data_IF_713181926727
#
_entry.id   IF_713181926727
#
_cell.length_a   1.000
_cell.length_b   1.000
_cell.length_c   1.000
_cell.angle_alpha   90.00
_cell.angle_beta   90.00
_cell.angle_gamma   90.00
#
_symmetry.space_group_name_H-M   'P 1'
#
loop_
_entity.id
_entity.type
_entity.pdbx_description
1 polymer ?
#
# COMPACT_ATOMS: atom_id res chain seq x y z
N UNK A 1 0.29 0.22 19.09
CA UNK A 1 0.60 1.16 17.95
C UNK A 1 1.78 0.15 17.05
N UNK A 2 2.78 -0.58 17.18
CA UNK A 2 3.68 -0.81 16.53
C UNK A 2 2.92 -1.69 15.00
N UNK A 3 1.35 -2.58 15.29
CA UNK A 3 0.47 -3.03 14.58
C UNK A 3 0.37 -2.03 13.74
N UNK A 4 -0.07 -0.87 13.69
CA UNK A 4 -0.70 0.48 12.76
C UNK A 4 -0.18 0.38 12.07
N UNK A 5 0.90 1.11 12.56
CA UNK A 5 2.45 2.00 12.04
C UNK A 5 3.05 0.76 10.99
N UNK A 6 2.99 -0.64 10.88
CA UNK A 6 3.38 -1.19 10.04
C UNK A 6 2.00 -1.73 8.94
N UNK A 7 0.93 -1.21 9.28
CA UNK A 7 -0.11 -1.51 8.44
C UNK A 7 -0.02 -0.23 7.37
N UNK A 8 0.40 1.40 8.11
CA UNK A 8 0.46 1.77 7.28
C UNK A 8 1.90 2.13 6.22
N UNK A 9 3.11 1.56 6.99
CA UNK A 9 4.16 1.52 5.90
C UNK A 9 3.79 0.33 4.61
N UNK A 10 3.08 -0.63 5.04
CA UNK A 10 2.71 -1.43 4.03
C UNK A 10 1.51 -0.45 2.77
N UNK A 11 1.12 0.12 3.34
CA UNK A 11 0.09 0.63 2.67
C UNK A 11 0.79 1.91 1.73
N UNK A 12 1.41 2.60 2.18
CA UNK A 12 2.49 3.45 1.79
C UNK A 12 3.42 2.66 0.48
N UNK A 13 4.23 1.99 0.95
CA UNK A 13 4.95 1.07 0.39
C UNK A 13 3.78 0.58 -1.60
N UNK A 14 3.06 -0.43 -0.99
CA UNK A 14 2.01 -0.70 -1.72
C UNK A 14 1.39 0.10 -2.92
N UNK A 15 1.36 1.61 -2.05
CA UNK A 15 0.70 2.66 -3.65
C UNK A 15 1.81 3.26 -4.39
N UNK A 16 3.21 2.78 -3.47
CA UNK A 16 4.48 3.51 -4.72
C UNK A 16 4.79 2.38 -5.34
N UNK A 17 4.55 1.13 -5.18
CA UNK A 17 4.90 -0.08 -5.88
C UNK A 17 3.63 0.00 -7.57
N UNK A 18 2.32 0.01 -7.09
CA UNK A 18 1.22 0.44 -7.76
C UNK A 18 1.55 1.72 -8.47
N UNK A 19 1.59 2.84 -8.25
CA UNK A 19 2.36 3.78 -8.71
C UNK A 19 2.94 4.46 -9.77
N UNK A 20 3.97 3.13 -9.76
CA UNK A 20 5.45 3.15 -10.36
C UNK A 20 5.93 1.92 -10.82
N UNK A 21 4.78 1.17 -11.92
CA UNK A 21 4.49 -0.49 -11.90
C UNK A 21 4.80 0.07 -13.23
N UNK A 22 4.20 0.76 -14.15
CA UNK A 22 4.65 1.35 -15.95
C UNK A 22 6.09 2.29 -16.54
N UNK A 23 6.76 2.50 -14.87
CA UNK A 23 8.10 3.22 -14.72
C UNK A 23 7.73 4.91 -14.97
N UNK A 24 6.48 5.43 -15.30
CA UNK A 24 5.96 6.96 -15.41
C UNK A 24 5.20 7.12 -13.61
N UNK A 25 6.45 7.42 -13.42
CA UNK A 25 5.57 8.30 -11.74
C UNK A 25 4.91 9.49 -11.92
N UNK A 26 3.94 9.48 -12.17
CA UNK A 26 3.41 10.79 -12.55
C UNK A 26 2.79 11.14 -11.35
N UNK A 27 3.07 12.62 -11.40
CA UNK A 27 2.63 13.74 -10.33
C UNK A 27 1.39 13.47 -9.37
N UNK A 28 0.26 13.36 -10.01
CA UNK A 28 -0.67 12.61 -9.29
C UNK A 28 -0.76 11.68 -8.28
N UNK A 29 -0.23 10.49 -8.84
CA UNK A 29 0.25 9.41 -8.08
C UNK A 29 0.84 9.81 -6.57
N UNK A 30 1.63 10.92 -6.69
CA UNK A 30 2.77 10.99 -5.39
C UNK A 30 1.83 11.88 -4.78
N UNK A 31 0.28 12.47 -5.29
CA UNK A 31 -0.45 13.60 -4.60
C UNK A 31 -1.21 12.65 -3.93
N UNK A 32 -1.72 11.79 -4.32
CA UNK A 32 -2.72 10.65 -4.13
C UNK A 32 -2.00 9.87 -2.13
N UNK A 33 -0.33 9.60 -2.47
CA UNK A 33 0.30 8.90 -1.43
C UNK A 33 0.49 9.95 -0.51
N UNK A 34 0.31 10.95 -1.00
CA UNK A 34 0.78 12.46 0.23
C UNK A 34 -0.76 12.65 1.05
N UNK A 35 -1.13 13.04 0.24
CA UNK A 35 -3.04 12.71 0.55
C UNK A 35 -3.21 11.88 1.74
N UNK A 36 -2.79 10.46 1.32
CA UNK A 36 -2.96 9.33 2.30
C UNK A 36 -2.66 9.54 3.18
N UNK A 37 -1.15 9.40 3.24
CA UNK A 37 -0.17 10.32 4.56
C UNK A 37 -0.57 11.11 5.59
N UNK A 38 -1.34 12.12 5.00
CA UNK A 38 -1.74 13.65 5.43
C UNK A 38 -3.31 13.07 6.21
N UNK A 39 -4.38 11.91 5.33
CA UNK A 39 -5.41 11.81 5.98
C UNK A 39 -5.01 10.87 7.14
N UNK A 40 -4.27 10.21 7.14
CA UNK A 40 -3.60 9.24 8.47
C UNK A 40 -3.45 9.64 9.61
N UNK A 41 -2.83 11.44 9.03
CA UNK A 41 -1.93 11.87 10.48
C UNK A 41 -3.24 12.89 10.98
N UNK A 42 -4.21 13.18 10.40
CA UNK A 42 -5.45 14.00 10.95
C UNK A 42 -6.35 12.60 11.87
N UNK A 43 -5.89 11.05 12.08
CA UNK A 43 -6.44 10.58 12.60
C UNK A 43 -6.21 10.51 13.74
N UNK A 44 -4.79 10.58 14.30
CA UNK A 44 -4.15 11.29 15.65
C UNK A 44 -2.96 9.89 15.42
N UNK A 45 -2.90 9.10 15.29
CA UNK A 45 -1.76 7.55 14.76
C UNK A 45 -0.29 7.50 14.13
N UNK A 46 -0.35 8.79 13.70
CA UNK A 46 0.93 9.17 12.92
C UNK A 46 2.03 9.26 14.11
N UNK A 47 3.05 9.98 14.47
CA UNK A 47 4.11 10.03 15.19
C UNK A 47 5.22 10.66 14.00
N UNK A 48 5.58 12.17 14.45
CA UNK A 48 6.53 12.77 13.49
C UNK A 48 7.84 11.72 12.60
N UNK A 49 8.12 11.03 13.69
CA UNK A 49 9.24 9.60 13.27
C UNK A 49 8.74 9.02 12.29
N UNK A 50 6.95 8.61 12.80
CA UNK A 50 6.98 7.33 11.51
C UNK A 50 6.52 8.29 10.36
N UNK A 51 6.32 9.64 10.24
CA UNK A 51 6.54 10.06 9.03
C UNK A 51 7.55 10.21 8.24
N UNK A 52 8.66 10.44 8.49
CA UNK A 52 10.02 10.55 8.20
C UNK A 52 10.62 9.32 7.92
N UNK A 53 9.88 8.34 8.65
CA UNK A 53 10.23 6.96 7.88
C UNK A 53 9.35 6.55 6.57
N UNK A 54 7.96 6.77 6.49
CA UNK A 54 7.18 6.76 5.60
C UNK A 54 7.98 7.96 4.18
N UNK A 55 8.34 9.02 4.68
CA UNK A 55 8.60 9.81 3.26
C UNK A 55 9.85 9.61 2.35
N UNK A 56 11.12 8.97 3.69
CA UNK A 56 12.36 8.30 3.53
C UNK A 56 11.98 6.61 2.57
N UNK A 57 11.10 6.41 2.88
CA UNK A 57 10.67 4.78 2.41
C UNK A 57 9.71 5.40 0.80
N UNK A 58 9.55 6.56 0.08
CA UNK A 58 8.73 7.18 -0.89
C UNK A 58 9.91 7.10 -1.89
N UNK A 59 11.45 7.41 -1.61
CA UNK A 59 12.03 7.09 -2.43
C UNK A 59 12.66 5.78 -2.93
N UNK A 60 12.31 4.96 -2.52
CA UNK A 60 12.28 3.60 -2.95
C UNK A 60 11.70 2.93 -3.82
N UNK A 61 12.00 2.10 -4.73
CA UNK A 61 11.54 1.42 -5.43
C UNK A 61 10.94 0.03 -4.92
N UNK A 62 9.68 -1.01 -4.75
CA UNK A 62 9.41 -1.94 -4.40
C UNK A 62 9.36 -2.79 -5.28
N UNK A 63 9.57 -3.92 -4.86
CA UNK A 63 8.66 -5.10 -5.98
C UNK A 63 7.47 -5.90 -5.65
N UNK A 64 7.03 -6.52 -6.59
CA UNK A 64 5.64 -7.16 -5.56
C UNK A 64 5.70 -8.27 -4.66
N UNK A 65 7.21 -8.48 -4.91
CA UNK A 65 7.65 -9.90 -3.65
C UNK A 65 7.58 -9.37 -2.16
N UNK A 66 8.50 -7.89 -2.23
CA UNK A 66 8.22 -7.25 -1.08
C UNK A 66 6.97 -6.54 -0.65
N UNK A 67 6.26 -6.65 -1.86
CA UNK A 67 5.11 -6.33 -1.06
C UNK A 67 3.98 -7.57 -0.64
N UNK A 68 4.36 -8.19 -0.95
CA UNK A 68 3.56 -9.57 -0.75
C UNK A 68 4.08 -10.09 0.48
N UNK A 69 5.46 -10.33 0.68
CA UNK A 69 6.08 -10.89 1.84
C UNK A 69 5.45 -9.81 3.47
N UNK A 70 5.67 -8.50 3.14
CA UNK A 70 5.28 -7.07 3.83
C UNK A 70 3.76 -7.45 4.30
N UNK A 71 3.03 -7.55 3.28
CA UNK A 71 1.76 -8.58 3.94
C UNK A 71 1.82 -9.50 4.41
N UNK A 72 2.60 -10.25 4.39
CA UNK A 72 2.18 -11.58 5.45
C UNK A 72 2.73 -11.46 6.84
N UNK A 73 3.68 -10.43 6.94
CA UNK A 73 4.29 -9.88 8.44
C UNK A 73 3.21 -9.20 8.89
N UNK A 74 2.51 -8.20 8.44
CA UNK A 74 1.95 -7.85 9.01
C UNK A 74 0.32 -8.46 9.59
N UNK A 75 0.05 -9.02 8.64
CA UNK A 75 -0.85 -10.34 8.86
C UNK A 75 -0.90 -11.57 9.78
N UNK A 76 0.81 -11.82 10.11
CA UNK A 76 0.94 -12.66 11.24
C UNK A 76 0.50 -12.57 12.41
N UNK A 77 0.61 -11.54 13.15
CA UNK A 77 0.54 -10.92 13.95
C UNK A 77 -0.86 -10.82 14.31
N UNK A 78 -2.27 -11.06 13.29
CA UNK A 78 -3.78 -10.85 13.67
C UNK A 78 -4.47 -12.12 13.12
N UNK A 79 -5.23 -11.72 14.59
CA UNK A 79 -6.70 -12.98 14.13
C UNK A 79 -7.08 -13.65 12.29
N UNK A 80 -7.63 -14.81 12.35
CA UNK A 80 -7.92 -14.84 10.92
C UNK A 80 -9.58 -13.63 10.48
N UNK A 81 -10.11 -13.36 11.54
CA UNK A 81 -11.60 -11.93 10.90
C UNK A 81 -10.63 -11.01 10.68
N UNK A 82 -9.80 -10.50 11.45
CA UNK A 82 -8.72 -9.55 11.78
C UNK A 82 -8.20 -9.37 10.14
N UNK A 83 -7.00 -10.33 9.69
CA UNK A 83 -6.37 -10.69 8.56
C UNK A 83 -7.59 -10.44 7.44
N UNK A 84 -8.47 -11.00 7.68
CA UNK A 84 -9.65 -10.89 6.52
C UNK A 84 -10.03 -9.43 5.95
N UNK A 85 -9.94 -8.39 7.60
CA UNK A 85 -10.69 -7.19 7.53
C UNK A 85 -9.31 -6.43 6.85
N UNK A 86 -8.26 -6.44 6.41
CA UNK A 86 -7.08 -6.07 6.88
C UNK A 86 -6.84 -6.49 5.12
N UNK A 87 -6.89 -7.42 4.55
CA UNK A 87 -7.00 -7.60 3.10
C UNK A 87 -7.92 -6.96 2.02
N UNK A 88 -9.02 -6.90 2.84
CA UNK A 88 -10.06 -6.08 2.47
C UNK A 88 -10.02 -4.39 2.02
N UNK A 89 -9.19 -4.32 3.41
CA UNK A 89 -9.01 -2.90 3.17
C UNK A 89 -7.56 -2.16 2.08
N UNK A 90 -6.70 -3.67 2.32
CA UNK A 90 -5.75 -3.46 1.42
C UNK A 90 -6.18 -3.41 0.03
N UNK A 91 -7.05 -4.26 -0.41
CA UNK A 91 -7.51 -4.44 -1.56
C UNK A 91 -8.17 -2.93 -2.48
N UNK A 92 -8.76 -2.93 -1.33
CA UNK A 92 -9.56 -1.34 -1.69
C UNK A 92 -8.82 -0.14 -1.89
N UNK A 93 -7.65 -0.31 -1.36
CA UNK A 93 -6.48 0.88 -1.20
C UNK A 93 -6.05 0.76 -3.15
N UNK A 94 -5.28 -0.79 -3.07
CA UNK A 94 -4.99 -1.04 -4.42
C UNK A 94 -5.72 -0.49 -5.58
N UNK A 95 -7.33 -1.24 -5.56
CA UNK A 95 -7.84 -0.66 -6.63
C UNK A 95 -8.53 1.57 -6.46
N UNK A 96 -7.92 2.45 -5.38
CA UNK A 96 -7.96 3.06 -5.60
C UNK A 96 -6.71 4.02 -6.90
N UNK A 97 -5.80 3.23 -5.78
CA UNK A 97 -3.81 3.72 -6.17
C UNK A 97 -3.85 3.31 -8.37
N UNK A 98 -4.50 2.27 -8.54
CA UNK A 98 -4.69 1.98 -9.65
C UNK A 98 -5.46 2.69 -10.68
N UNK A 99 -6.75 3.38 -9.96
CA UNK A 99 -7.48 3.97 -10.72
C UNK A 99 -7.47 5.45 -10.60
N UNK A 100 -6.52 6.10 -9.65
CA UNK A 100 -6.53 7.34 -9.68
C UNK A 100 -6.00 8.66 -10.62
N UNK A 101 -5.68 7.87 -11.47
CA UNK A 101 -5.05 8.70 -12.81
C UNK A 101 -6.26 8.58 -14.00
N UNK A 102 -7.57 7.47 -14.04
CA UNK A 102 -8.38 6.85 -14.48
C UNK A 102 -8.06 5.73 -15.81
N UNK A 103 -7.25 5.50 -15.82
CA UNK A 103 -6.52 4.53 -16.93
C UNK A 103 -5.55 3.17 -15.75
N UNK A 104 -6.06 2.46 -15.66
CA UNK A 104 -5.34 0.84 -14.83
C UNK A 104 -4.16 0.50 -16.01
N UNK A 105 -2.87 0.67 -16.58
CA UNK A 105 -1.97 -0.30 -16.88
C UNK A 105 -2.17 -1.29 -16.58
N UNK A 106 -1.72 -2.17 -18.04
CA UNK A 106 -1.72 -3.77 -17.95
C UNK A 106 -0.75 -4.50 -16.80
N UNK A 107 0.53 -3.64 -16.56
CA UNK A 107 0.99 -4.51 -15.62
C UNK A 107 0.47 -4.01 -14.01
N UNK A 108 -0.22 -3.18 -13.68
CA UNK A 108 -0.53 -2.94 -12.38
C UNK A 108 -2.15 -3.68 -12.70
N UNK A 109 -2.53 -3.56 -13.21
CA UNK A 109 -3.81 -5.16 -13.23
C UNK A 109 -3.12 -6.69 -13.08
N UNK A 110 -1.70 -7.15 -13.89
CA UNK A 110 -1.28 -8.07 -13.55
C UNK A 110 -0.84 -8.39 -12.22
N UNK A 111 -0.17 -7.03 -12.08
CA UNK A 111 0.85 -7.18 -10.36
C UNK A 111 -0.43 -7.38 -9.25
N UNK A 112 -1.68 -6.47 -9.40
CA UNK A 112 -2.73 -6.71 -8.13
C UNK A 112 -3.38 -8.40 -8.52
N UNK A 113 -3.53 -8.67 -9.61
CA UNK A 113 -3.99 -10.01 -10.25
C UNK A 113 -3.25 -11.27 -9.25
N UNK A 114 -1.78 -11.00 -9.50
CA UNK A 114 -0.48 -11.80 -8.79
C UNK A 114 -0.69 -11.26 -7.37
N UNK A 115 -0.80 -10.41 -6.33
CA UNK A 115 -1.37 -10.03 -5.39
C UNK A 115 -2.63 -10.66 -5.09
N UNK A 116 -3.57 -10.54 -5.47
CA UNK A 116 -4.73 -11.69 -4.73
C UNK A 116 -4.65 -13.27 -4.83
N UNK A 117 -4.00 -13.52 -5.64
CA UNK A 117 -3.46 -14.85 -5.46
C UNK A 117 -3.03 -15.39 -4.68
N UNK A 118 -1.95 -14.43 -4.10
CA UNK A 118 -0.66 -14.87 -3.06
C UNK A 118 -1.68 -14.88 -1.73
N UNK A 119 -2.97 -14.22 -1.71
CA UNK A 119 -3.43 -14.38 -0.28
C UNK A 119 -4.79 -14.80 -0.74
N UNK A 120 -5.08 -15.71 -1.65
CA UNK A 120 -6.49 -16.67 -2.41
C UNK A 120 -7.79 -15.83 -2.31
N UNK A 121 -7.57 -14.42 -3.31
CA UNK A 121 -8.48 -13.84 -3.12
C UNK A 121 -8.84 -13.91 -4.55
N UNK A 122 -10.36 -14.12 -5.09
CA UNK A 122 -11.14 -14.40 -5.94
C UNK A 122 -11.41 -12.78 -6.57
#
# INVERSE_FOLDING_TARGET
MEKITAIVKLMAQTGLFFANADGIYQRREKEYIDEFVSGIKQIGDITAEMEADIQASLDKKYTLNEIVDGTREVLDGFSEPERQAILKSIRGFINKVIRADGHVHPLEHENYKLWKTAFGLH
#
